data_IF_811097203294
#
_entry.id   IF_811097203294
#
_cell.length_a   1.000
_cell.length_b   1.000
_cell.length_c   1.000
_cell.angle_alpha   90.00
_cell.angle_beta   90.00
_cell.angle_gamma   90.00
#
_symmetry.space_group_name_H-M   'P 1'
#
loop_
_entity.id
_entity.type
_entity.pdbx_description
1 polymer ?
#
# COMPACT_ATOMS: atom_id res chain seq x y z
N UNK A 1 -3.40 35.99 27.84
CA UNK A 1 -5.00 35.52 27.91
C UNK A 1 -5.69 35.99 26.53
N UNK A 2 -5.77 35.31 25.14
CA UNK A 2 -6.11 33.82 25.09
C UNK A 2 -6.19 33.61 23.27
N UNK A 3 -5.42 32.79 23.00
CA UNK A 3 -5.99 32.67 21.75
C UNK A 3 -5.25 31.18 20.64
N UNK A 4 -4.18 30.72 20.91
CA UNK A 4 -3.04 29.69 20.30
C UNK A 4 -2.89 28.43 20.75
N UNK A 5 -3.73 28.11 21.68
CA UNK A 5 -3.61 26.71 21.43
C UNK A 5 -4.85 26.21 21.40
N UNK A 6 -5.01 24.65 20.62
CA UNK A 6 -6.28 23.82 20.26
C UNK A 6 -6.86 23.36 18.93
N UNK A 7 -5.42 23.34 18.12
CA UNK A 7 -5.39 22.46 16.55
C UNK A 7 -5.84 20.91 17.02
N UNK A 8 -7.13 20.68 17.57
CA UNK A 8 -7.52 19.51 18.10
C UNK A 8 -8.40 18.56 16.75
N UNK A 9 -7.77 16.86 17.12
CA UNK A 9 -8.34 16.33 16.93
C UNK A 9 -9.60 16.01 16.10
N UNK A 10 -10.56 17.02 15.83
CA UNK A 10 -11.26 17.22 15.00
C UNK A 10 -10.98 17.97 13.61
N UNK A 11 -9.58 19.04 13.57
CA UNK A 11 -9.49 18.76 11.71
C UNK A 11 -8.93 17.83 11.40
N UNK A 12 -7.95 16.75 12.21
CA UNK A 12 -7.74 15.79 11.20
C UNK A 12 -8.72 14.91 10.74
N UNK A 13 -9.98 14.69 11.75
CA UNK A 13 -10.89 13.72 11.12
C UNK A 13 -11.81 14.61 9.98
N UNK A 14 -11.76 15.99 9.60
CA UNK A 14 -12.12 16.62 8.89
C UNK A 14 -11.74 16.64 7.83
N UNK A 15 -10.01 17.17 7.65
CA UNK A 15 -9.54 16.80 7.01
C UNK A 15 -9.14 15.57 5.79
N UNK A 16 -9.08 14.24 6.60
CA UNK A 16 -9.41 13.10 6.42
C UNK A 16 -10.92 12.42 5.60
N UNK A 17 -11.87 13.22 6.53
CA UNK A 17 -13.10 13.14 5.61
C UNK A 17 -13.77 13.77 4.11
N UNK A 18 -12.96 14.88 4.37
CA UNK A 18 -12.61 15.71 3.07
C UNK A 18 -11.79 15.03 1.87
N UNK A 19 -10.81 14.00 2.10
CA UNK A 19 -9.91 13.27 1.40
C UNK A 19 -10.40 11.91 0.82
N UNK A 20 -10.97 11.58 1.83
CA UNK A 20 -12.05 10.33 1.80
C UNK A 20 -13.12 10.67 0.59
N UNK A 21 -13.67 11.53 0.78
CA UNK A 21 -14.72 12.14 -0.18
C UNK A 21 -14.58 12.44 -1.87
N UNK A 22 -13.55 12.64 -1.88
CA UNK A 22 -12.68 13.51 -3.13
C UNK A 22 -12.38 12.17 -4.10
N UNK A 23 -12.18 12.34 -5.41
CA UNK A 23 -12.10 11.56 -6.37
C UNK A 23 -10.50 11.64 -6.15
N UNK A 24 -9.72 10.74 -6.38
CA UNK A 24 -8.20 10.38 -6.26
C UNK A 24 -7.27 10.89 -7.07
N UNK A 25 -8.27 11.47 -8.22
CA UNK A 25 -7.38 12.74 -8.89
C UNK A 25 -7.66 13.86 -8.43
N UNK A 26 -9.07 14.19 -8.05
CA UNK A 26 -9.22 15.87 -7.58
C UNK A 26 -8.20 15.99 -5.71
N UNK A 27 -8.01 14.59 -5.38
CA UNK A 27 -7.15 14.86 -3.98
C UNK A 27 -6.01 14.99 -4.09
N UNK A 28 -5.11 14.30 -5.54
CA UNK A 28 -3.92 14.51 -5.94
C UNK A 28 -3.64 16.37 -6.16
N UNK A 29 -4.24 16.29 -7.01
CA UNK A 29 -4.68 18.18 -7.52
C UNK A 29 -4.50 18.88 -6.49
N UNK A 30 -5.66 18.50 -5.53
CA UNK A 30 -5.48 19.36 -4.32
C UNK A 30 -4.50 19.98 -3.04
N UNK A 31 -3.51 18.85 -3.27
CA UNK A 31 -2.26 18.16 -2.27
C UNK A 31 -1.23 18.82 -3.32
N UNK A 32 -1.31 18.63 -4.71
CA UNK A 32 0.00 19.80 -5.53
C UNK A 32 -0.29 21.19 -5.22
N UNK A 33 -1.12 21.62 -5.42
CA UNK A 33 -1.58 22.74 -5.15
C UNK A 33 -1.43 23.42 -3.86
N UNK A 34 -1.33 22.70 -2.62
CA UNK A 34 -1.48 22.98 -1.22
C UNK A 34 0.20 22.82 -0.97
N UNK A 35 0.79 22.03 -1.66
CA UNK A 35 2.23 21.70 -1.90
C UNK A 35 2.84 22.95 -2.57
N UNK A 36 2.72 22.99 -3.66
CA UNK A 36 2.84 24.14 -4.58
C UNK A 36 2.76 25.84 -3.43
N UNK A 37 1.95 26.25 -2.98
CA UNK A 37 1.63 27.12 -2.12
C UNK A 37 2.75 27.10 -1.08
N UNK A 38 2.79 25.51 -0.23
CA UNK A 38 3.62 26.28 0.90
C UNK A 38 5.04 25.50 0.33
N UNK A 39 5.45 25.06 -0.36
CA UNK A 39 6.82 25.32 -1.00
C UNK A 39 7.17 26.87 -1.82
N UNK A 40 6.37 27.37 -2.81
CA UNK A 40 6.86 29.14 -3.02
C UNK A 40 6.76 29.81 -1.28
N UNK A 41 6.39 29.59 -0.36
CA UNK A 41 6.96 30.70 0.83
C UNK A 41 7.77 30.35 1.65
N UNK A 42 9.07 29.05 1.60
CA UNK A 42 9.84 28.23 2.16
C UNK A 42 10.77 28.47 0.92
N UNK A 43 12.19 29.15 1.76
CA UNK A 43 13.02 29.01 0.57
C UNK A 43 14.28 27.75 1.45
N UNK A 44 13.87 26.59 0.97
CA UNK A 44 14.15 25.56 2.23
C UNK A 44 14.77 24.75 0.49
N UNK A 45 15.63 23.95 1.12
CA UNK A 45 16.19 22.56 0.51
C UNK A 45 15.27 22.23 -0.25
N UNK A 46 15.39 21.19 -1.85
CA UNK A 46 14.82 20.81 -1.92
C UNK A 46 14.43 19.22 -1.26
N UNK A 47 13.74 18.49 -0.85
CA UNK A 47 13.25 17.33 -0.30
C UNK A 47 14.17 16.31 -1.14
N UNK A 48 15.19 15.50 -0.40
CA UNK A 48 16.32 14.14 -0.79
C UNK A 48 15.16 13.22 -1.71
N UNK A 49 15.33 12.48 -2.69
CA UNK A 49 15.00 11.72 -3.68
C UNK A 49 14.13 10.75 -3.04
N UNK A 50 13.76 10.75 -1.67
CA UNK A 50 12.84 9.46 -0.70
C UNK A 50 11.83 10.37 -0.70
N UNK A 51 11.76 11.63 -1.13
CA UNK A 51 9.98 12.84 -0.58
C UNK A 51 9.05 12.78 -1.74
N UNK A 52 9.45 12.81 -2.47
CA UNK A 52 9.05 12.31 -4.15
C UNK A 52 9.05 11.06 -4.25
N UNK A 53 9.06 10.14 -4.07
CA UNK A 53 7.92 9.02 -4.06
C UNK A 53 7.29 8.82 -3.39
N UNK A 54 7.09 9.07 -2.18
CA UNK A 54 5.62 8.72 -1.19
C UNK A 54 4.35 9.71 -1.70
N UNK A 55 4.41 10.69 -2.81
CA UNK A 55 3.57 10.49 -3.80
C UNK A 55 2.71 10.19 -4.77
N UNK A 56 3.17 9.19 -4.96
CA UNK A 56 2.77 8.09 -6.48
C UNK A 56 2.21 6.90 -5.93
N UNK A 57 2.42 5.84 -5.12
CA UNK A 57 1.94 5.09 -4.59
C UNK A 57 1.05 4.54 -4.34
N UNK A 58 -0.20 4.39 -5.32
CA UNK A 58 -1.45 3.73 -4.94
C UNK A 58 -1.06 2.36 -4.12
N UNK A 59 -1.42 2.54 -3.15
CA UNK A 59 -1.61 1.16 -2.61
C UNK A 59 -0.49 0.39 -2.50
N UNK A 60 0.63 0.67 -2.36
CA UNK A 60 2.31 -0.05 -2.32
C UNK A 60 2.98 0.02 -1.45
N UNK A 61 2.45 1.10 -0.57
CA UNK A 61 2.90 1.29 0.97
C UNK A 61 2.93 0.70 1.87
N UNK A 62 2.11 -0.47 2.16
CA UNK A 62 2.15 -1.29 3.04
C UNK A 62 3.64 -2.23 2.47
N UNK A 63 3.99 -2.59 1.21
CA UNK A 63 5.13 -3.35 0.40
C UNK A 63 6.14 -2.80 1.60
N UNK A 64 6.76 -1.13 1.39
CA UNK A 64 7.65 -0.30 1.21
C UNK A 64 8.47 -0.36 2.57
N UNK A 65 7.18 -0.05 3.69
CA UNK A 65 7.54 -0.20 5.21
C UNK A 65 8.12 -1.50 5.56
N UNK A 66 7.65 -2.78 4.96
CA UNK A 66 7.96 -4.36 5.70
C UNK A 66 8.96 -4.79 4.55
N UNK A 67 9.37 -4.14 3.10
CA UNK A 67 10.41 -4.59 2.46
C UNK A 67 11.51 -4.00 2.97
N UNK A 68 11.87 -2.20 3.60
CA UNK A 68 12.33 -1.19 3.84
C UNK A 68 13.43 -1.87 4.71
N UNK A 69 12.70 -2.54 5.64
CA UNK A 69 13.92 -3.41 6.71
C UNK A 69 14.57 -4.32 6.23
N UNK A 70 14.66 -4.97 4.98
CA UNK A 70 14.97 -5.93 4.57
C UNK A 70 16.05 -5.62 4.23
N UNK A 71 16.63 -4.53 3.81
CA UNK A 71 17.92 -3.69 3.15
C UNK A 71 18.86 -3.98 4.13
N UNK A 72 18.55 -4.18 5.53
CA UNK A 72 19.72 -4.51 6.31
C UNK A 72 20.35 -5.71 6.10
N UNK A 73 20.10 -6.90 5.44
CA UNK A 73 20.36 -8.23 4.98
C UNK A 73 21.03 -8.31 3.57
N UNK A 74 20.78 -7.14 2.56
CA UNK A 74 21.26 -6.85 1.43
C UNK A 74 20.26 -7.37 0.60
N UNK A 75 19.32 -6.34 0.23
CA UNK A 75 18.16 -6.85 -0.70
C UNK A 75 18.79 -7.31 -2.22
N UNK A 76 18.60 -8.28 -2.52
CA UNK A 76 19.07 -8.96 -3.94
C UNK A 76 17.67 -9.05 -5.40
N UNK A 77 16.65 -9.55 -4.70
CA UNK A 77 15.80 -10.22 -5.71
C UNK A 77 14.60 -9.67 -4.93
N UNK A 78 13.28 -9.49 -5.58
CA UNK A 78 11.80 -9.37 -4.90
C UNK A 78 11.40 -10.36 -5.95
N UNK A 79 10.28 -11.22 -5.60
CA UNK A 79 9.26 -11.77 -6.16
C UNK A 79 7.84 -11.23 -5.37
N UNK A 80 6.68 -11.08 -5.92
CA UNK A 80 5.43 -10.22 -5.58
C UNK A 80 4.64 -10.97 -6.36
N UNK A 81 3.59 -11.26 -5.62
CA UNK A 81 2.11 -11.49 -6.50
C UNK A 81 0.88 -10.61 -5.56
N UNK A 82 0.76 -9.46 -5.44
CA UNK A 82 -0.46 -8.66 -5.78
C UNK A 82 -1.93 -9.18 -5.53
N UNK A 83 -2.84 -8.83 -4.50
CA UNK A 83 -3.98 -9.31 -4.60
C UNK A 83 -4.78 -8.06 -4.50
N UNK A 84 -5.34 -7.34 -5.47
CA UNK A 84 -6.05 -5.53 -5.23
C UNK A 84 -7.16 -5.53 -5.60
N UNK A 85 -7.86 -4.63 -4.13
CA UNK A 85 -9.02 -4.17 -4.31
C UNK A 85 -9.85 -3.83 -5.00
N UNK A 86 -11.37 -3.59 -5.41
CA UNK A 86 -12.19 -3.11 -5.83
C UNK A 86 -12.40 -1.66 -5.89
N UNK A 87 -11.32 -0.69 -4.86
CA UNK A 87 -11.19 0.41 -4.45
C UNK A 87 -10.15 1.13 -5.34
N UNK A 88 -9.14 0.16 -5.99
CA UNK A 88 -8.31 0.52 -6.69
C UNK A 88 -8.55 1.46 -7.60
N UNK A 89 -10.22 0.92 -8.25
CA UNK A 89 -10.70 1.24 -9.81
C UNK A 89 -11.59 2.94 -9.16
N UNK A 90 -11.63 3.29 -7.97
CA UNK A 90 -12.27 4.26 -7.47
C UNK A 90 -13.75 3.08 -7.12
N UNK A 91 -14.62 4.73 -6.57
CA UNK A 91 -15.87 4.12 -6.34
C UNK A 91 -17.14 3.04 -6.96
N UNK A 92 -16.63 3.34 -8.32
CA UNK A 92 -17.60 2.91 -9.55
C UNK A 92 -17.30 1.21 -9.45
N UNK A 93 -15.55 1.24 -9.49
CA UNK A 93 -15.40 -0.18 -9.28
C UNK A 93 -15.61 -1.23 -7.79
N UNK A 94 -16.21 0.05 -6.75
CA UNK A 94 -16.54 -0.71 -5.86
C UNK A 94 -18.15 -1.05 -6.08
N UNK A 95 -18.54 -0.33 -7.16
CA UNK A 95 -20.53 -0.36 -6.54
C UNK A 95 -20.63 -1.44 -7.96
N UNK A 96 -19.83 -1.74 -8.97
CA UNK A 96 -20.17 -2.98 -9.78
C UNK A 96 -19.34 -4.02 -8.95
N UNK A 97 -18.77 -4.01 -8.45
CA UNK A 97 -18.32 -5.34 -7.29
C UNK A 97 -19.68 -5.99 -6.40
N UNK A 98 -20.58 -5.01 -5.70
CA UNK A 98 -21.48 -5.03 -5.21
C UNK A 98 -22.53 -5.16 -5.94
N UNK A 99 -22.98 -4.69 -6.58
CA UNK A 99 -24.02 -4.84 -7.51
C UNK A 99 -23.91 -6.19 -8.62
N UNK A 100 -22.67 -5.87 -8.95
CA UNK A 100 -22.84 -7.81 -9.62
C UNK A 100 -22.65 -8.97 -8.77
N UNK A 101 -22.13 -8.72 -7.43
CA UNK A 101 -22.66 -10.07 -6.37
C UNK A 101 -24.08 -9.98 -5.80
N UNK A 102 -24.26 -8.71 -5.92
CA UNK A 102 -25.91 -9.05 -5.83
C UNK A 102 -26.90 -9.45 -6.91
N UNK A 103 -26.78 -9.56 -8.40
CA UNK A 103 -27.09 -9.70 -9.13
C UNK A 103 -26.68 -11.39 -9.55
N UNK A 104 -25.48 -12.00 -9.33
CA UNK A 104 -24.81 -13.36 -9.00
C UNK A 104 -25.71 -13.93 -8.31
N UNK A 105 -25.73 -13.61 -7.12
CA UNK A 105 -26.54 -14.14 -5.79
C UNK A 105 -28.28 -14.14 -5.81
N UNK A 106 -28.34 -13.51 -6.66
CA UNK A 106 -30.49 -13.83 -6.63
C UNK A 106 -30.31 -14.07 -7.60
N UNK A 107 -30.21 -14.64 -8.90
CA UNK A 107 -30.20 -15.36 -9.91
C UNK A 107 -29.86 -16.71 -9.95
N UNK A 108 -30.32 -17.17 -11.12
CA UNK A 108 -30.17 -18.87 -11.14
C UNK A 108 -28.68 -18.95 -11.54
N UNK A 109 -28.19 -20.52 -10.65
CA UNK A 109 -26.79 -20.87 -10.93
C UNK A 109 -25.98 -20.69 -12.16
N UNK A 110 -25.11 -20.31 -12.04
CA UNK A 110 -24.11 -19.79 -13.60
C UNK A 110 -24.68 -18.71 -14.08
N UNK A 111 -25.19 -17.87 -13.09
CA UNK A 111 -25.25 -16.17 -13.76
C UNK A 111 -24.00 -15.69 -13.54
N UNK A 112 -23.88 -14.80 -14.94
CA UNK A 112 -22.64 -14.29 -14.79
C UNK A 112 -22.37 -12.78 -14.76
N UNK A 113 -21.90 -11.59 -13.81
CA UNK A 113 -22.59 -10.30 -13.71
C UNK A 113 -22.05 -9.55 -15.44
N UNK A 114 -22.52 -8.76 -15.96
CA UNK A 114 -22.01 -7.58 -16.40
C UNK A 114 -20.66 -7.06 -15.64
N UNK A 115 -19.86 -6.46 -16.34
CA UNK A 115 -18.93 -5.13 -16.10
C UNK A 115 -18.85 -4.41 -17.07
N UNK A 116 -18.13 -2.91 -16.56
CA UNK A 116 -18.02 -1.83 -17.35
C UNK A 116 -16.79 -1.13 -16.60
N UNK A 117 -16.47 -0.98 -15.78
CA UNK A 117 -15.31 -0.55 -15.30
C UNK A 117 -14.17 -1.64 -15.02
N UNK A 118 -14.30 -2.95 -14.79
CA UNK A 118 -13.47 -3.91 -15.02
C UNK A 118 -13.24 -4.63 -16.45
N UNK A 119 -12.15 -4.98 -17.03
CA UNK A 119 -11.97 -5.71 -18.04
C UNK A 119 -12.84 -7.10 -18.27
N UNK A 120 -13.21 -7.51 -17.07
CA UNK A 120 -14.15 -8.77 -16.87
C UNK A 120 -15.02 -8.98 -15.78
N UNK A 121 -16.13 -9.74 -15.26
CA UNK A 121 -16.66 -9.45 -14.50
C UNK A 121 -15.86 -9.78 -13.20
N UNK A 122 -16.12 -9.20 -11.96
CA UNK A 122 -15.31 -9.66 -10.64
C UNK A 122 -16.07 -10.16 -9.58
N UNK A 123 -17.17 -10.07 -9.64
CA UNK A 123 -17.69 -11.11 -8.48
C UNK A 123 -17.72 -12.70 -8.83
N UNK A 124 -17.26 -13.20 -7.60
CA UNK A 124 -16.59 -14.34 -7.84
C UNK A 124 -15.43 -14.87 -8.85
N UNK A 125 -14.65 -14.08 -8.91
CA UNK A 125 -13.72 -14.00 -10.03
C UNK A 125 -12.95 -13.75 -9.94
N UNK A 126 -11.30 -13.66 -10.49
CA UNK A 126 -10.05 -12.98 -10.51
C UNK A 126 -9.83 -12.54 -11.54
N UNK A 127 -9.16 -11.53 -11.89
CA UNK A 127 -8.49 -10.84 -13.12
C UNK A 127 -6.80 -10.40 -12.96
N UNK A 128 -6.21 -11.13 -13.77
CA UNK A 128 -4.82 -11.06 -13.51
C UNK A 128 -4.25 -10.19 -14.67
N UNK A 129 -5.37 -8.91 -14.89
CA UNK A 129 -4.39 -7.80 -15.01
C UNK A 129 -5.36 -6.44 -14.52
N UNK A 130 -3.85 -5.19 -14.69
CA UNK A 130 -4.05 -4.08 -14.43
C UNK A 130 -3.55 -2.84 -14.81
N UNK A 131 -4.52 -2.23 -15.11
CA UNK A 131 -3.80 -1.27 -15.91
C UNK A 131 -3.02 -1.96 -17.64
N UNK A 132 -2.76 -0.93 -18.31
CA UNK A 132 -2.20 -1.47 -19.86
C UNK A 132 -1.05 -2.80 -19.73
N UNK A 133 -1.45 -3.50 -21.02
CA UNK A 133 -0.04 -4.04 -21.31
C UNK A 133 1.34 -3.10 -21.49
N UNK A 134 2.06 -3.23 -21.07
CA UNK A 134 3.74 -3.01 -21.53
C UNK A 134 4.30 -3.84 -22.75
N UNK A 135 5.47 -3.36 -23.48
CA UNK A 135 6.29 -3.70 -24.57
C UNK A 135 6.99 -5.18 -24.36
N UNK A 136 7.10 -5.64 -22.71
CA UNK A 136 7.73 -6.34 -22.32
C UNK A 136 6.75 -7.45 -21.74
N UNK A 137 5.04 -7.40 -21.90
CA UNK A 137 4.58 -8.06 -21.12
C UNK A 137 4.04 -8.31 -19.99
N UNK A 138 4.60 -7.31 -18.74
CA UNK A 138 3.91 -7.24 -17.69
C UNK A 138 3.02 -5.61 -18.43
N UNK A 139 2.01 -5.63 -17.01
CA UNK A 139 1.17 -4.34 -16.82
C UNK A 139 1.83 -3.50 -16.38
N UNK A 140 1.11 -2.10 -16.44
CA UNK A 140 1.93 -0.90 -16.12
C UNK A 140 1.52 -0.84 -14.47
N UNK A 141 0.84 -1.47 -13.78
CA UNK A 141 0.42 -1.95 -12.45
C UNK A 141 2.48 -2.45 -11.74
N UNK A 142 2.37 -3.79 -12.53
CA UNK A 142 3.57 -4.70 -12.01
C UNK A 142 4.83 -3.63 -12.54
N UNK A 143 4.94 -3.09 -13.65
CA UNK A 143 5.64 -2.29 -13.50
C UNK A 143 6.43 -1.00 -12.51
N UNK A 144 4.72 -0.27 -12.61
CA UNK A 144 5.17 0.54 -11.14
C UNK A 144 5.63 -0.06 -10.04
N UNK A 145 5.08 -1.18 -9.38
CA UNK A 145 5.84 -1.82 -8.63
C UNK A 145 7.40 -1.89 -8.61
N UNK A 146 7.74 -2.55 -9.38
CA UNK A 146 8.98 -2.30 -9.59
C UNK A 146 9.88 -1.72 -9.86
N UNK A 147 9.16 -0.53 -10.18
CA UNK A 147 9.89 1.17 -10.70
C UNK A 147 9.97 1.52 -8.71
N UNK A 148 8.81 1.93 -7.93
CA UNK A 148 8.90 2.24 -6.95
C UNK A 148 9.25 1.49 -5.75
N UNK A 149 9.66 -0.05 -6.22
CA UNK A 149 10.28 -0.69 -5.33
C UNK A 149 12.26 -0.21 -5.39
N UNK A 150 12.38 -0.43 -6.37
CA UNK A 150 13.76 0.37 -7.00
C UNK A 150 14.31 1.78 -6.08
N UNK A 151 12.85 2.84 -6.48
CA UNK A 151 13.38 4.19 -6.11
C UNK A 151 12.99 4.47 -4.18
N UNK A 152 11.99 3.73 -3.60
CA UNK A 152 11.87 3.46 -2.17
C UNK A 152 13.30 3.06 -1.88
N UNK A 153 13.63 1.94 -2.39
CA UNK A 153 14.97 0.86 -2.12
C UNK A 153 15.93 1.65 -2.67
N UNK A 154 16.31 2.91 -2.80
CA UNK A 154 17.83 3.49 -3.28
C UNK A 154 18.50 2.02 -4.22
N UNK A 155 18.02 1.29 -4.77
CA UNK A 155 18.82 0.01 -5.22
C UNK A 155 17.97 0.60 -7.01
N UNK A 156 18.34 1.28 -8.13
CA UNK A 156 17.89 1.29 -9.45
C UNK A 156 17.86 0.08 -10.34
N UNK A 157 19.06 -1.01 -10.03
CA UNK A 157 19.46 -2.09 -10.80
C UNK A 157 18.26 -3.20 -9.78
N UNK A 158 17.51 -3.08 -8.95
CA UNK A 158 17.10 -3.85 -8.26
C UNK A 158 15.68 -5.31 -8.75
N UNK A 159 16.18 -6.51 -9.10
CA UNK A 159 15.41 -7.14 -9.70
C UNK A 159 14.03 -7.63 -9.16
N UNK A 160 12.91 -7.52 -9.55
CA UNK A 160 11.81 -7.38 -9.11
C UNK A 160 10.79 -7.94 -10.18
N UNK A 161 10.07 -8.71 -9.89
CA UNK A 161 9.40 -9.59 -10.56
C UNK A 161 7.60 -9.72 -9.31
N UNK A 162 6.58 -9.24 -10.22
CA UNK A 162 5.33 -8.59 -9.96
C UNK A 162 4.53 -9.16 -11.00
N UNK A 163 3.25 -10.01 -10.44
CA UNK A 163 2.10 -10.07 -10.58
C UNK A 163 0.94 -9.97 -10.23
N UNK A 164 0.15 -8.40 -10.37
CA UNK A 164 -0.78 -7.96 -10.12
C UNK A 164 -2.09 -8.40 -10.54
N UNK A 165 -3.33 -8.73 -9.41
CA UNK A 165 -4.26 -9.26 -9.61
C UNK A 165 -5.41 -8.61 -9.11
N UNK A 166 -6.65 -8.38 -9.85
CA UNK A 166 -7.44 -7.54 -9.07
C UNK A 166 -8.65 -8.95 -8.63
N UNK A 167 -8.82 -8.75 -7.19
CA UNK A 167 -9.68 -9.62 -6.11
C UNK A 167 -10.65 -9.19 -6.27
N UNK A 168 -12.23 -9.74 -5.35
CA UNK A 168 -13.29 -9.72 -5.37
C UNK A 168 -12.90 -8.82 -3.70
N UNK A 169 -12.38 -8.29 -3.30
CA UNK A 169 -12.56 -7.65 -2.01
C UNK A 169 -12.79 -5.80 -2.15
N UNK A 170 -13.10 -5.15 -1.33
CA UNK A 170 -13.87 -3.89 -1.41
C UNK A 170 -12.41 -3.03 -1.43
N UNK A 171 -11.58 -3.00 -0.13
CA UNK A 171 -10.74 -2.14 0.27
C UNK A 171 -9.48 -2.05 0.26
N UNK A 172 -9.05 -3.68 0.65
CA UNK A 172 -7.53 -3.82 1.28
C UNK A 172 -6.79 -4.81 0.28
N UNK A 173 -5.88 -4.33 -0.15
CA UNK A 173 -4.67 -4.93 -0.65
C UNK A 173 -4.25 -6.13 0.18
N UNK A 174 -3.86 -6.92 -0.77
CA UNK A 174 -2.73 -7.82 0.35
C UNK A 174 -1.66 -8.62 -1.07
N UNK A 175 -0.33 -8.39 -0.54
CA UNK A 175 0.49 -9.08 -1.02
C UNK A 175 0.78 -10.47 -0.44
N UNK A 176 1.93 -11.40 -1.66
CA UNK A 176 2.72 -12.45 -1.05
C UNK A 176 4.08 -11.72 -1.51
N UNK A 177 4.98 -12.07 -0.97
CA UNK A 177 6.27 -11.77 -1.09
C UNK A 177 7.10 -12.44 -0.71
N UNK A 178 8.06 -12.96 -1.96
CA UNK A 178 9.54 -13.26 -1.20
C UNK A 178 10.30 -12.53 -1.71
N UNK A 179 11.46 -12.29 -0.78
CA UNK A 179 12.84 -11.84 -0.88
C UNK A 179 13.83 -12.68 -1.03
N UNK A 180 15.32 -12.34 -1.65
CA UNK A 180 16.26 -12.89 -1.87
C UNK A 180 16.98 -11.62 -1.05
N UNK A 181 18.17 -12.63 -0.10
CA UNK A 181 19.10 -11.61 0.79
C UNK A 181 20.48 -11.95 0.72
N UNK A 182 21.41 -10.93 0.79
CA UNK A 182 22.34 -11.10 0.47
C UNK A 182 23.41 -12.02 1.83
N UNK A 183 22.96 -11.57 2.63
CA UNK A 183 22.94 -12.17 4.38
C UNK A 183 22.01 -12.65 4.44
N UNK A 184 22.34 -13.71 4.94
CA UNK A 184 21.17 -14.93 5.91
C UNK A 184 20.44 -14.18 6.40
N UNK A 185 19.13 -14.47 6.97
CA UNK A 185 17.69 -13.98 7.61
C UNK A 185 17.39 -14.72 8.34
N UNK A 186 17.58 -14.74 9.18
CA UNK A 186 16.82 -15.50 10.77
C UNK A 186 14.74 -14.98 11.17
N UNK A 187 14.05 -15.88 10.93
CA UNK A 187 12.58 -15.79 10.46
C UNK A 187 12.74 -15.17 11.89
N UNK A 188 12.62 -14.98 13.19
CA UNK A 188 12.69 -14.91 14.19
C UNK A 188 13.56 -13.13 14.11
N UNK A 189 14.77 -13.30 13.48
CA UNK A 189 14.90 -11.52 13.99
C UNK A 189 14.11 -11.07 12.48
N UNK A 190 13.68 -11.23 11.51
CA UNK A 190 12.61 -10.81 10.90
C UNK A 190 11.37 -10.33 11.17
N UNK A 191 10.51 -10.93 12.20
CA UNK A 191 9.63 -10.93 12.98
C UNK A 191 9.74 -10.18 13.99
N UNK A 192 11.21 -9.63 14.96
CA UNK A 192 11.21 -8.93 15.61
C UNK A 192 11.48 -7.48 15.23
N UNK A 193 12.20 -7.27 13.79
CA UNK A 193 12.32 -6.20 13.12
C UNK A 193 10.21 -5.39 12.69
N UNK A 194 10.30 -6.44 11.84
CA UNK A 194 8.85 -5.79 11.30
C UNK A 194 8.02 -5.73 12.85
N UNK A 195 8.13 -6.13 13.58
CA UNK A 195 7.21 -6.07 14.65
C UNK A 195 7.57 -4.12 15.41
N UNK A 196 8.50 -3.98 15.14
CA UNK A 196 9.07 -2.62 16.04
C UNK A 196 8.94 -1.80 14.92
N UNK A 197 8.39 -1.87 13.64
CA UNK A 197 8.77 -0.68 12.62
C UNK A 197 7.51 -0.28 12.54
N UNK A 198 7.69 1.33 12.88
CA UNK A 198 6.18 1.79 12.67
C UNK A 198 5.13 1.75 11.33
N UNK A 199 4.07 1.50 11.99
CA UNK A 199 2.80 1.23 11.16
C UNK A 199 2.82 0.19 10.62
N UNK A 200 3.73 -1.02 11.05
CA UNK A 200 2.85 -2.22 11.03
C UNK A 200 2.31 -2.89 12.25
N UNK A 201 1.24 -3.49 11.85
CA UNK A 201 0.51 -4.89 12.91
C UNK A 201 0.84 -6.00 12.19
N UNK A 202 2.09 -6.77 13.46
CA UNK A 202 2.20 -8.18 13.11
C UNK A 202 0.85 -8.81 13.66
N UNK A 203 0.10 -9.75 12.70
CA UNK A 203 -0.62 -10.71 12.81
C UNK A 203 0.17 -12.08 11.91
N UNK A 204 0.90 -12.55 13.11
CA UNK A 204 2.01 -13.47 12.49
C UNK A 204 1.81 -14.71 14.27
N UNK A 205 0.50 -15.54 14.16
CA UNK A 205 0.10 -16.95 14.70
C UNK A 205 -0.68 -17.74 13.86
N UNK A 206 0.25 -18.73 13.18
CA UNK A 206 -0.77 -19.31 12.20
C UNK A 206 -1.70 -20.42 12.67
N UNK A 207 -0.77 -20.87 14.26
CA UNK A 207 -0.97 -21.85 14.56
C UNK A 207 -3.03 -21.87 15.47
N UNK A 208 -2.91 -20.69 15.61
CA UNK A 208 -4.27 -19.83 15.96
C UNK A 208 -4.91 -18.69 14.86
N UNK A 209 -4.93 -19.47 14.03
CA UNK A 209 -5.60 -19.17 13.06
C UNK A 209 -5.46 -17.22 12.57
N UNK A 210 -4.55 -16.56 13.16
CA UNK A 210 -4.25 -15.34 12.57
C UNK A 210 -3.40 -15.15 11.89
N UNK A 211 -4.01 -14.50 10.65
CA UNK A 211 -2.70 -13.68 10.04
C UNK A 211 -3.11 -12.57 9.12
N UNK A 212 -2.69 -11.74 8.22
CA UNK A 212 -3.59 -10.96 7.78
C UNK A 212 -4.09 -10.92 6.50
N UNK A 213 -5.14 -10.48 6.67
CA UNK A 213 -6.23 -10.80 5.94
C UNK A 213 -7.13 -8.89 5.44
N UNK A 214 -7.66 -9.11 4.01
CA UNK A 214 -8.31 -7.75 3.64
C UNK A 214 -9.62 -7.44 4.56
N UNK A 215 -10.05 -8.36 5.11
CA UNK A 215 -11.06 -8.39 6.33
C UNK A 215 -10.73 -7.44 7.59
N UNK A 216 -9.90 -7.72 8.01
CA UNK A 216 -8.96 -7.16 8.97
C UNK A 216 -8.32 -5.94 8.95
N UNK A 217 -7.53 -5.99 7.87
CA UNK A 217 -6.74 -5.06 7.29
C UNK A 217 -7.70 -3.56 6.83
N UNK A 218 -8.85 -3.95 6.38
CA UNK A 218 -9.82 -3.14 6.07
C UNK A 218 -10.27 -1.86 7.18
N UNK A 219 -9.66 -0.42 6.76
CA UNK A 219 -10.21 0.48 7.61
C UNK A 219 -9.47 0.74 8.99
N UNK A 220 -8.22 0.04 8.86
CA UNK A 220 -7.36 0.26 9.84
C UNK A 220 -6.00 1.19 9.20
N UNK A 221 -5.21 2.16 9.84
CA UNK A 221 -4.18 2.35 9.98
C UNK A 221 -2.99 1.43 9.15
N UNK A 222 -2.59 1.24 10.33
CA UNK A 222 -1.25 0.10 10.24
C UNK A 222 -1.45 -1.44 9.35
N UNK A 223 -0.56 -1.82 8.54
CA UNK A 223 -0.44 -2.82 7.54
C UNK A 223 -0.29 -3.80 8.65
N UNK A 224 -1.49 -4.78 8.25
CA UNK A 224 -0.86 -6.33 8.63
C UNK A 224 0.09 -7.16 7.53
N UNK A 225 1.40 -7.99 8.87
CA UNK A 225 2.03 -8.33 8.44
C UNK A 225 2.45 -9.95 9.05
N UNK A 226 1.92 -10.71 8.36
CA UNK A 226 2.36 -12.24 9.00
C UNK A 226 2.95 -13.24 8.40
N UNK A 227 2.60 -14.66 8.30
CA UNK A 227 2.49 -16.11 7.60
C UNK A 227 4.54 -15.63 7.40
N UNK A 228 5.35 -15.09 8.12
CA UNK A 228 6.78 -14.99 8.08
C UNK A 228 6.99 -16.43 8.31
N UNK A 229 8.18 -16.81 7.15
CA UNK A 229 8.80 -18.08 7.01
C UNK A 229 10.22 -17.70 6.04
N UNK A 230 11.02 -18.89 6.58
CA UNK A 230 12.30 -19.15 5.47
C UNK A 230 11.74 -19.54 3.80
N UNK A 231 12.31 -18.53 3.24
CA UNK A 231 11.97 -19.48 2.19
C UNK A 231 12.59 -20.74 1.65
N UNK A 232 11.52 -21.73 0.90
CA UNK A 232 12.69 -23.00 0.80
C UNK A 232 13.35 -22.99 -0.85
N UNK A 233 13.14 -21.89 -1.41
CA UNK A 233 13.67 -22.13 -2.84
C UNK A 233 14.84 -21.20 -2.63
N UNK A 234 15.11 -20.09 -1.28
CA UNK A 234 16.61 -19.60 -1.35
C UNK A 234 17.40 -19.51 -0.09
N UNK A 235 16.67 -20.32 0.90
CA UNK A 235 17.10 -21.34 2.21
C UNK A 235 17.16 -20.25 3.24
N UNK A 236 18.41 -20.14 3.85
CA UNK A 236 18.76 -18.96 4.55
C UNK A 236 18.74 -17.81 3.93
N UNK A 237 19.02 -17.44 2.84
CA UNK A 237 19.23 -16.22 2.37
C UNK A 237 17.36 -15.59 2.16
N UNK A 238 16.38 -16.62 2.22
CA UNK A 238 15.32 -16.58 1.63
C UNK A 238 14.21 -16.46 2.67
N UNK A 239 13.14 -15.28 2.60
CA UNK A 239 12.03 -14.39 3.15
C UNK A 239 11.22 -14.55 2.30
N UNK A 240 9.96 -15.29 2.96
CA UNK A 240 8.40 -15.10 2.82
C UNK A 240 7.92 -14.65 4.01
N UNK A 241 6.79 -13.61 2.73
CA UNK A 241 5.38 -12.91 4.26
C UNK A 241 4.49 -12.34 3.02
N UNK A 242 3.16 -12.57 4.19
CA UNK A 242 2.14 -12.38 3.41
C UNK A 242 1.92 -10.65 4.61
N UNK A 243 1.40 -10.20 3.20
CA UNK A 243 0.98 -8.41 3.66
C UNK A 243 -0.42 -7.73 3.28
N UNK A 244 -0.70 -7.70 4.15
CA UNK A 244 -2.23 -6.83 3.90
C UNK A 244 -2.83 -5.25 4.24
N UNK A 245 -3.69 -4.14 3.53
CA UNK A 245 -3.44 -2.68 4.09
C UNK A 245 -4.61 -2.46 3.36
N UNK A 246 -5.38 -1.40 4.57
CA UNK A 246 -5.98 -0.73 3.70
C UNK A 246 -5.75 0.77 2.70
N UNK A 247 -6.31 0.36 1.40
CA UNK A 247 -5.81 1.00 0.27
C UNK A 247 -6.35 2.36 0.14
N UNK A 248 -7.64 2.85 0.74
CA UNK A 248 -8.22 4.26 0.91
C UNK A 248 -6.99 5.09 1.64
N UNK A 249 -6.63 4.26 2.82
CA UNK A 249 -5.99 4.88 4.08
C UNK A 249 -4.54 5.03 3.52
N UNK A 250 -3.90 3.78 4.12
CA UNK A 250 -2.19 4.00 3.93
C UNK A 250 -1.95 3.99 2.80
N UNK A 251 -2.87 3.43 1.89
CA UNK A 251 -2.24 3.65 0.29
C UNK A 251 -2.88 4.78 -0.44
N UNK A 252 -3.27 5.92 0.39
CA UNK A 252 -3.66 6.95 -0.53
C UNK A 252 -4.07 8.32 1.04
N UNK A 253 -4.54 8.35 1.36
CA UNK A 253 -5.30 9.67 2.32
C UNK A 253 -4.25 9.76 3.86
N UNK A 254 -3.63 8.64 4.31
CA UNK A 254 -2.82 8.71 5.13
C UNK A 254 -1.57 9.42 4.94
N UNK A 255 -1.34 9.02 3.56
CA UNK A 255 0.11 9.80 3.54
C UNK A 255 0.31 11.17 3.33
N UNK A 256 -0.89 11.12 2.39
CA UNK A 256 -1.31 12.76 2.10
C UNK A 256 -0.99 13.98 3.54
N UNK A 257 -1.31 13.19 4.51
CA UNK A 257 -1.68 13.79 5.97
C UNK A 257 -0.33 13.55 6.37
N UNK A 258 0.29 12.48 6.63
CA UNK A 258 1.73 12.38 7.41
C UNK A 258 2.81 13.62 6.39
N UNK A 259 2.67 13.29 5.37
CA UNK A 259 3.84 14.27 4.50
C UNK A 259 3.45 15.74 4.83
N UNK A 260 2.06 16.03 5.17
CA UNK A 260 1.12 17.51 5.64
C UNK A 260 1.88 17.80 6.97
N UNK A 261 2.02 16.61 7.85
CA UNK A 261 2.12 17.01 9.15
C UNK A 261 3.81 17.28 9.32
N UNK A 262 4.58 16.12 8.37
CA UNK A 262 5.90 16.54 8.63
C UNK A 262 6.68 17.84 7.88
N UNK A 263 5.90 18.30 7.06
CA UNK A 263 6.10 19.50 6.13
C UNK A 263 5.08 20.64 7.29
N UNK A 264 4.66 20.75 8.25
CA UNK A 264 4.26 21.00 9.29
C UNK A 264 5.67 21.05 10.34
N UNK A 265 6.03 20.41 11.39
CA UNK A 265 6.87 20.10 12.11
C UNK A 265 7.76 21.55 11.57
N UNK A 266 8.62 22.09 12.59
CA UNK A 266 9.88 22.82 12.44
C UNK A 266 11.01 22.13 11.92
N UNK A 267 12.08 22.89 11.31
CA UNK A 267 13.26 21.98 10.66
C UNK A 267 14.31 22.03 11.86
N UNK A 268 14.65 20.37 12.65
CA UNK A 268 15.36 20.05 13.41
C UNK A 268 15.00 19.60 14.88
N UNK A 269 13.71 19.17 14.65
CA UNK A 269 13.11 17.91 15.24
C UNK A 269 13.06 16.64 15.05
N UNK A 270 13.71 15.38 15.79
CA UNK A 270 13.38 13.71 14.71
C UNK A 270 11.66 13.87 14.67
N UNK A 271 11.10 13.63 13.55
CA UNK A 271 9.63 13.64 13.21
C UNK A 271 9.37 11.86 13.32
N UNK A 272 8.68 11.76 14.76
CA UNK A 272 8.15 10.45 14.94
C UNK A 272 6.46 10.47 14.46
N UNK A 273 5.83 9.89 13.28
CA UNK A 273 4.51 9.83 12.90
C UNK A 273 4.12 9.33 14.07
N UNK A 274 3.12 10.15 14.73
CA UNK A 274 1.86 9.72 15.92
C UNK A 274 0.83 8.85 15.41
N UNK A 275 1.22 7.39 14.35
CA UNK A 275 -0.09 6.70 14.43
C UNK A 275 -1.18 6.02 15.28
#
# INVERSE_FOLDING_TARGET
MTGLLSLTTRRRSVMIRMLLFASQRSMLTLLARILTRLLQTRTARPPSASWRCFLFTRGLDSLTESLFNMRRFGLKKVIMSTYQAASGAGQEGMDELRDGAKEVVNSAEGTIAKNKIFAHPLPFNLIPHIDVFQDNLYTKEEMKVTWECRKIMDIPSLPVSCTAVRIPTFRAHAESIVVETEKPIKVDEARDLLAKSPGIALADEPANKKYPMPLTASKKYPVEVGRIRQNIVFGDHGLEFFVCGDQLLRGAALNAVLIAEALAEPVGKDFTPKL
#
